data_IF_306564253091
#
_entry.id   IF_306564253091
#
_cell.length_a   1.000
_cell.length_b   1.000
_cell.length_c   1.000
_cell.angle_alpha   90.00
_cell.angle_beta   90.00
_cell.angle_gamma   90.00
#
_symmetry.space_group_name_H-M   'P 1'
#
loop_
_entity.id
_entity.type
_entity.pdbx_description
1 polymer ?
#
# COMPACT_ATOMS: atom_id res chain seq x y z
N UNK A 1 -6.43 -34.65 -14.34
CA UNK A 1 -5.49 -33.19 -14.32
C UNK A 1 -5.54 -32.38 -13.79
N UNK A 2 -4.70 -32.20 -12.80
CA UNK A 2 -4.31 -30.78 -11.47
C UNK A 2 -4.00 -30.00 -12.03
N UNK A 3 -4.67 -28.81 -11.80
CA UNK A 3 -4.62 -27.33 -11.69
C UNK A 3 -3.27 -27.33 -10.98
N UNK A 4 -2.57 -26.55 -11.99
CA UNK A 4 -1.23 -25.83 -11.39
C UNK A 4 -1.78 -24.56 -10.03
N UNK A 5 -1.26 -24.88 -8.91
CA UNK A 5 -1.45 -23.69 -8.09
C UNK A 5 -1.21 -22.50 -8.96
N UNK A 6 -2.08 -21.41 -8.91
CA UNK A 6 -1.33 -20.29 -9.74
C UNK A 6 -0.76 -19.75 -8.90
N UNK A 7 0.39 -18.62 -9.72
CA UNK A 7 1.20 -18.45 -9.20
C UNK A 7 0.41 -17.10 -7.92
N UNK A 8 1.40 -17.17 -7.18
CA UNK A 8 0.65 -17.10 -5.62
C UNK A 8 -0.15 -15.26 -5.60
N UNK A 9 -1.36 -15.83 -5.27
CA UNK A 9 -2.38 -15.01 -4.48
C UNK A 9 -1.86 -13.71 -4.14
N UNK A 10 -1.93 -11.94 -4.06
CA UNK A 10 -1.71 -11.18 -3.53
C UNK A 10 -2.08 -11.86 -1.62
N UNK A 11 -1.13 -12.05 -0.73
CA UNK A 11 -1.37 -11.85 0.73
C UNK A 11 -1.59 -10.61 1.21
N UNK A 12 -2.86 -9.64 1.05
CA UNK A 12 -3.38 -9.17 2.05
C UNK A 12 -3.52 -9.70 3.10
N UNK A 13 -3.60 -8.56 4.40
CA UNK A 13 -3.90 -8.82 6.14
C UNK A 13 -4.68 -7.97 6.42
N UNK A 14 -6.10 -8.60 6.76
CA UNK A 14 -7.50 -7.82 7.15
C UNK A 14 -7.07 -7.80 8.38
N UNK A 15 -7.91 -6.03 8.85
CA UNK A 15 -8.18 -5.90 10.21
C UNK A 15 -9.33 -5.13 10.35
N UNK A 16 -10.02 -5.80 11.23
CA UNK A 16 -11.35 -5.15 11.71
C UNK A 16 -11.47 -3.69 12.73
N UNK A 17 -10.50 -3.61 12.79
CA UNK A 17 -10.73 -2.00 13.86
C UNK A 17 -8.91 -1.40 13.51
N UNK A 18 -9.33 0.13 14.01
CA UNK A 18 -7.61 0.68 13.65
C UNK A 18 -6.91 0.26 14.85
N UNK A 19 -7.22 0.07 15.89
CA UNK A 19 -6.45 -0.33 17.09
C UNK A 19 -5.51 -2.02 16.58
N UNK A 20 -6.61 -2.54 16.07
CA UNK A 20 -6.05 -3.92 15.61
C UNK A 20 -5.23 -3.34 14.14
N UNK A 21 -4.71 -2.86 13.48
CA UNK A 21 -4.26 -2.64 12.48
C UNK A 21 -3.07 -1.38 13.43
N UNK A 22 -3.54 -0.52 14.04
CA UNK A 22 -1.92 -0.02 14.26
C UNK A 22 -1.37 -0.74 15.62
N UNK A 23 -1.54 -1.96 16.34
CA UNK A 23 -1.02 -2.53 16.60
C UNK A 23 0.25 -3.43 16.15
N UNK A 24 -0.07 -4.00 14.84
CA UNK A 24 0.65 -4.54 14.36
C UNK A 24 1.51 -3.86 12.97
N UNK A 25 1.17 -2.27 12.80
CA UNK A 25 1.80 -1.60 11.99
C UNK A 25 2.64 -0.23 13.09
N UNK A 26 3.02 -0.18 14.22
CA UNK A 26 3.16 0.63 15.10
C UNK A 26 4.25 1.93 14.12
N UNK A 27 5.01 1.91 13.39
CA UNK A 27 5.89 2.34 11.92
C UNK A 27 4.77 3.11 10.72
N UNK A 28 4.08 2.77 11.15
CA UNK A 28 2.69 3.36 9.70
C UNK A 28 1.31 3.50 10.15
N UNK A 29 1.22 3.88 11.42
CA UNK A 29 -0.38 4.02 12.45
C UNK A 29 -1.05 5.03 11.38
N UNK A 30 -2.50 4.15 11.07
CA UNK A 30 -3.70 5.02 10.86
C UNK A 30 -3.69 6.21 11.90
N UNK A 31 -3.96 7.14 11.89
CA UNK A 31 -4.69 8.13 13.03
C UNK A 31 -5.84 7.28 13.27
N UNK A 32 -6.14 7.55 14.86
CA UNK A 32 -7.66 7.38 15.71
C UNK A 32 -8.60 8.13 15.61
N UNK A 33 -8.31 9.59 15.15
CA UNK A 33 -9.40 10.40 14.96
C UNK A 33 -9.94 10.27 13.55
N UNK A 34 -11.09 10.20 13.51
CA UNK A 34 -11.80 10.31 11.99
C UNK A 34 -11.34 11.72 11.15
N UNK A 35 -11.63 12.82 12.04
CA UNK A 35 -11.16 14.16 11.10
C UNK A 35 -9.56 13.77 10.38
N UNK A 36 -8.55 12.97 11.49
CA UNK A 36 -7.35 13.89 11.06
C UNK A 36 -7.13 12.14 9.70
N UNK A 37 -7.87 10.84 9.58
CA UNK A 37 -8.16 10.38 9.14
C UNK A 37 -8.48 10.41 7.81
N UNK A 38 -9.78 11.17 7.96
CA UNK A 38 -10.51 12.18 6.49
C UNK A 38 -9.50 12.99 5.73
N UNK A 39 -8.29 13.85 6.35
CA UNK A 39 -7.92 14.49 6.14
C UNK A 39 -6.75 14.01 4.96
N UNK A 40 -6.16 12.63 5.44
CA UNK A 40 -5.10 12.00 4.58
C UNK A 40 -5.38 12.09 3.29
N UNK A 41 -4.69 12.49 2.57
CA UNK A 41 -4.34 12.32 1.15
C UNK A 41 -4.68 10.94 0.32
N UNK A 42 -5.20 10.67 0.27
CA UNK A 42 -5.92 8.86 -0.62
C UNK A 42 -5.82 9.26 -2.03
N UNK A 43 -5.28 7.67 -2.37
CA UNK A 43 -5.79 7.40 -3.88
C UNK A 43 -7.71 6.52 -4.11
N UNK A 44 -8.30 7.46 -4.83
CA UNK A 44 -9.82 7.13 -5.58
C UNK A 44 -9.61 6.99 -6.70
N UNK A 45 -10.47 6.18 -7.87
CA UNK A 45 -10.53 6.20 -9.10
C UNK A 45 -11.96 7.10 -9.39
N UNK A 46 -11.66 8.26 -9.60
CA UNK A 46 -12.46 9.77 -9.85
C UNK A 46 -13.41 9.73 -8.73
N UNK A 47 -13.17 9.68 -7.94
CA UNK A 47 -13.95 9.95 -6.14
C UNK A 47 -14.60 8.71 -5.97
N UNK A 48 -14.87 7.93 -7.04
CA UNK A 48 -15.97 6.66 -6.11
C UNK A 48 -15.04 5.57 -5.37
N UNK A 49 -13.95 5.49 -5.17
CA UNK A 49 -12.86 3.93 -4.57
C UNK A 49 -12.99 3.57 -5.98
N UNK A 50 -12.66 1.69 -5.05
CA UNK A 50 -12.22 1.04 -5.76
C UNK A 50 -12.89 -0.32 -5.12
N UNK A 51 -13.37 -0.69 -6.28
CA UNK A 51 -14.16 -2.14 -5.69
C UNK A 51 -13.36 -3.12 -5.25
N UNK A 52 -14.14 -3.89 -4.05
CA UNK A 52 -13.62 -5.02 -3.14
C UNK A 52 -13.89 -5.98 -4.06
N UNK A 53 -12.98 -6.54 -4.95
CA UNK A 53 -13.26 -7.96 -5.25
C UNK A 53 -11.97 -9.41 -4.79
N UNK A 54 -11.01 -8.58 -3.87
CA UNK A 54 -10.16 -9.39 -2.76
C UNK A 54 -11.23 -10.23 -1.89
N UNK A 55 -11.72 -9.74 -1.05
CA UNK A 55 -13.09 -10.34 -0.14
C UNK A 55 -14.04 -10.54 -0.84
N UNK A 56 -14.27 -10.02 -1.97
CA UNK A 56 -15.83 -10.42 -2.28
C UNK A 56 -17.00 -9.54 -1.68
N UNK A 57 -16.47 -8.22 -0.55
CA UNK A 57 -17.88 -7.92 -0.47
C UNK A 57 -18.17 -6.59 -1.37
N UNK A 58 -17.72 -6.59 -2.21
CA UNK A 58 -17.95 -5.70 -3.75
C UNK A 58 -18.53 -4.02 -2.67
N UNK A 59 -17.96 -4.29 -1.50
CA UNK A 59 -17.63 -2.69 -1.35
C UNK A 59 -16.88 -1.45 -1.81
N UNK A 60 -16.54 -0.59 -2.08
CA UNK A 60 -15.20 0.67 -2.43
C UNK A 60 -14.70 1.18 -1.18
N UNK A 61 -13.54 1.24 -1.83
CA UNK A 61 -12.44 1.62 -0.80
C UNK A 61 -11.68 2.63 -0.97
N UNK A 62 -10.69 3.26 -0.25
CA UNK A 62 -10.10 4.52 -1.06
C UNK A 62 -8.07 3.63 -0.40
N UNK A 63 -7.69 3.89 -1.26
CA UNK A 63 -5.93 3.66 -0.57
C UNK A 63 -5.40 4.63 0.04
N UNK A 64 -5.23 4.56 1.30
CA UNK A 64 -4.56 5.33 2.21
C UNK A 64 -2.70 5.05 2.25
N UNK A 65 -1.87 5.35 2.17
CA UNK A 65 -0.59 5.27 1.59
C UNK A 65 0.37 6.31 3.57
N UNK A 66 0.40 5.24 4.46
CA UNK A 66 0.66 5.44 5.79
C UNK A 66 2.43 5.35 5.86
N UNK A 67 3.35 5.78 6.54
CA UNK A 67 2.32 7.14 7.76
C UNK A 67 2.30 8.47 6.84
N UNK A 68 1.36 9.08 6.83
CA UNK A 68 1.11 10.64 6.60
C UNK A 68 0.41 11.13 5.40
N UNK A 69 -0.41 10.27 4.70
CA UNK A 69 -0.86 10.33 3.61
C UNK A 69 0.25 10.24 1.97
N UNK A 70 -0.49 9.90 0.57
CA UNK A 70 -0.13 9.84 -0.18
C UNK A 70 0.93 10.96 -0.25
N UNK A 71 2.29 10.50 -0.85
CA UNK A 71 3.45 11.90 -1.33
C UNK A 71 2.90 12.86 -1.85
N UNK A 72 3.07 14.25 -1.47
CA UNK A 72 2.94 15.43 -1.75
C UNK A 72 3.57 15.78 -3.34
N UNK A 73 3.28 16.57 -4.32
CA UNK A 73 3.65 16.69 -5.56
C UNK A 73 5.48 17.07 -5.78
N UNK A 74 6.29 17.70 -4.17
CA UNK A 74 7.46 17.24 -4.03
C UNK A 74 8.13 16.12 -3.86
N UNK A 75 7.50 15.17 -2.56
CA UNK A 75 8.12 14.00 -2.79
C UNK A 75 7.57 13.23 -3.55
N UNK A 76 7.08 13.88 -4.90
CA UNK A 76 6.48 12.55 -5.73
C UNK A 76 7.94 12.81 -6.71
N UNK A 77 8.34 13.21 -7.40
CA UNK A 77 9.77 14.16 -7.52
C UNK A 77 10.88 13.49 -7.45
N UNK A 78 11.51 12.92 -8.66
CA UNK A 78 13.22 12.69 -8.02
C UNK A 78 14.06 13.75 -7.18
N UNK A 79 14.22 13.15 -6.43
CA UNK A 79 14.94 14.25 -5.43
C UNK A 79 14.05 14.68 -4.05
N UNK A 80 13.00 14.78 -3.90
CA UNK A 80 12.01 14.81 -2.52
C UNK A 80 12.43 13.51 -1.62
N UNK A 81 12.10 13.95 -0.61
CA UNK A 81 12.25 12.84 0.64
C UNK A 81 11.53 11.65 0.48
N UNK A 82 11.43 10.57 0.69
CA UNK A 82 11.08 8.92 0.39
C UNK A 82 10.86 8.83 1.73
N UNK A 83 9.32 8.19 1.99
CA UNK A 83 9.18 7.28 3.17
C UNK A 83 8.50 6.09 2.67
N UNK A 84 9.47 4.96 3.84
CA UNK A 84 9.11 3.71 4.02
C UNK A 84 7.87 3.79 4.39
N UNK A 85 6.39 2.73 4.47
CA UNK A 85 6.07 2.73 4.65
C UNK A 85 4.53 1.44 4.42
N UNK A 86 3.01 1.88 4.56
CA UNK A 86 2.22 0.72 3.93
C UNK A 86 1.25 1.15 3.04
N UNK A 87 0.87 0.93 2.27
CA UNK A 87 -0.51 1.06 1.42
C UNK A 87 -1.50 -0.23 1.95
N UNK A 88 -2.86 0.99 2.55
CA UNK A 88 -4.33 0.11 3.19
C UNK A 88 -5.14 0.53 2.24
N UNK A 89 -5.76 -0.90 2.41
CA UNK A 89 -7.38 -0.15 1.70
C UNK A 89 -8.41 -0.13 2.92
N UNK A 90 -9.16 1.50 3.05
CA UNK A 90 -9.88 1.52 3.93
C UNK A 90 -11.16 1.74 3.01
N UNK A 91 -12.43 2.41 4.04
CA UNK A 91 -13.50 2.72 3.72
C UNK A 91 -13.52 4.54 4.30
N UNK A 92 -12.95 5.04 3.21
CA UNK A 92 -12.60 6.40 3.74
C UNK A 92 -12.19 6.17 4.91
N UNK A 93 -11.08 5.65 5.27
CA UNK A 93 -10.37 5.68 6.43
C UNK A 93 -11.42 5.27 7.80
N UNK A 94 -12.15 3.98 7.30
CA UNK A 94 -13.09 3.12 8.16
C UNK A 94 -12.71 1.91 7.81
N UNK A 95 -12.66 1.46 8.82
CA UNK A 95 -12.70 -0.96 8.90
C UNK A 95 -13.68 -1.54 7.87
N UNK A 96 -13.34 -2.18 7.13
CA UNK A 96 -11.88 -3.02 7.43
C UNK A 96 -10.85 -2.21 6.78
N UNK A 97 -9.78 -2.43 7.61
CA UNK A 97 -8.05 -2.14 6.84
C UNK A 97 -7.33 -3.39 6.34
N UNK A 98 -7.03 -2.83 4.91
CA UNK A 98 -6.46 -4.47 4.33
C UNK A 98 -5.33 -3.70 4.01
N UNK A 99 -4.08 -4.14 4.45
CA UNK A 99 -2.82 -3.81 4.20
C UNK A 99 -2.35 -4.86 2.91
N UNK A 100 -2.35 -4.12 2.10
CA UNK A 100 -1.67 -4.33 0.74
C UNK A 100 -0.44 -4.42 0.21
N UNK A 101 0.48 -3.82 0.62
CA UNK A 101 1.54 -3.74 0.74
C UNK A 101 2.40 -2.95 2.23
N UNK A 102 3.38 -3.31 2.45
CA UNK A 102 4.26 -3.53 3.69
C UNK A 102 6.01 -2.76 3.26
N UNK A 103 6.25 -1.80 4.37
CA UNK A 103 7.91 -1.59 3.98
C UNK A 103 7.73 -1.35 2.90
N UNK A 104 7.21 -0.65 1.81
CA UNK A 104 7.68 0.13 0.45
C UNK A 104 8.06 1.02 0.74
N UNK A 105 8.88 1.92 -0.49
CA UNK A 105 8.57 3.29 -0.72
C UNK A 105 7.08 3.57 -1.38
N UNK A 106 6.77 4.92 -0.07
CA UNK A 106 5.91 5.33 -0.77
C UNK A 106 5.65 6.22 -1.65
N UNK A 107 6.94 6.30 -2.32
CA UNK A 107 6.87 7.60 -3.83
C UNK A 107 6.54 6.07 -4.91
N UNK A 108 7.13 5.07 -4.64
CA UNK A 108 7.06 4.27 -5.85
C UNK A 108 5.48 3.71 -5.88
N UNK A 109 5.38 3.02 -4.71
CA UNK A 109 4.04 2.94 -4.52
C UNK A 109 2.70 3.85 -5.11
N UNK A 110 2.59 5.35 -4.89
CA UNK A 110 2.25 6.27 -5.26
C UNK A 110 1.87 6.13 -6.89
N UNK A 111 3.39 6.10 -7.19
CA UNK A 111 3.56 6.28 -8.76
C UNK A 111 3.20 5.14 -9.42
N UNK A 112 3.05 3.53 -8.93
CA UNK A 112 3.02 2.40 -9.40
C UNK A 112 0.70 3.00 -9.44
N UNK A 113 0.48 3.16 -8.76
CA UNK A 113 -1.22 3.50 -8.58
C UNK A 113 -1.55 4.25 -9.46
N UNK A 114 -1.13 5.50 -9.45
CA UNK A 114 -1.67 6.58 -10.57
C UNK A 114 -1.32 6.14 -12.19
N UNK A 115 -0.38 5.71 -12.04
CA UNK A 115 0.10 4.95 -13.34
C UNK A 115 -0.82 3.73 -14.02
N UNK A 116 -0.97 2.96 -12.68
CA UNK A 116 -1.73 1.78 -13.59
C UNK A 116 -3.28 2.12 -13.16
N UNK A 117 -3.84 3.35 -12.49
CA UNK A 117 -5.00 3.93 -12.05
C UNK A 117 -6.41 2.83 -11.57
N UNK A 118 -6.36 2.03 -10.88
CA UNK A 118 -6.66 1.21 -10.72
C UNK A 118 -8.07 1.15 -9.92
N UNK A 119 -9.16 0.20 -10.32
CA UNK A 119 -10.66 0.57 -10.20
C UNK A 119 -11.43 -0.87 -9.07
N UNK A 120 -10.38 -1.39 -8.89
CA UNK A 120 -10.10 -2.75 -8.16
C UNK A 120 -9.31 -3.06 -7.49
N UNK A 121 -9.35 -3.41 -6.14
CA UNK A 121 -8.28 -3.71 -5.27
C UNK A 121 -6.93 -4.57 -5.93
N UNK A 122 -7.73 -5.94 -6.10
CA UNK A 122 -6.39 -6.53 -7.15
C UNK A 122 -5.98 -6.37 -8.01
N UNK A 123 -6.04 -5.18 -8.66
CA UNK A 123 -5.84 -5.01 -9.88
C UNK A 123 -4.68 -3.35 -8.99
N UNK A 124 -4.82 -2.62 -7.85
CA UNK A 124 -4.16 -2.19 -7.27
C UNK A 124 -2.78 -3.25 -6.69
N UNK A 125 -3.03 -4.28 -6.00
CA UNK A 125 -1.85 -5.30 -6.08
C UNK A 125 -1.12 -5.55 -6.24
N UNK A 126 -1.51 -5.85 -8.15
CA UNK A 126 -1.08 -5.85 -9.03
C UNK A 126 -0.11 -5.09 -9.24
N UNK A 127 -0.76 -3.63 -9.28
CA UNK A 127 0.18 -2.41 -9.33
C UNK A 127 1.37 -1.81 -8.29
N UNK A 128 1.06 -2.68 -7.22
CA UNK A 128 1.75 -2.74 -6.12
C UNK A 128 3.31 -3.82 -6.08
N UNK A 129 3.17 -4.82 -6.99
CA UNK A 129 3.66 -5.78 -6.95
C UNK A 129 5.26 -5.93 -7.30
N UNK A 130 5.76 -4.82 -8.31
CA UNK A 130 6.98 -4.70 -8.74
C UNK A 130 7.72 -3.74 -6.84
N UNK A 131 6.71 -2.99 -6.59
CA UNK A 131 7.60 -2.36 -5.83
C UNK A 131 7.94 -2.95 -4.40
N UNK A 132 6.78 -3.93 -4.30
CA UNK A 132 6.73 -5.03 -3.32
C UNK A 132 8.12 -6.19 -3.07
N UNK A 133 8.43 -6.27 -4.45
CA UNK A 133 9.57 -7.47 -4.78
C UNK A 133 10.69 -6.23 -4.87
N UNK A 134 10.68 -4.83 -5.08
CA UNK A 134 11.72 -4.48 -5.35
C UNK A 134 12.46 -4.09 -3.00
N UNK A 135 11.09 -3.78 -2.65
CA UNK A 135 11.74 -3.87 -1.47
C UNK A 135 12.08 -4.72 -0.16
N UNK A 136 11.66 -6.08 -0.90
CA UNK A 136 11.83 -7.30 -0.83
C UNK A 136 13.22 -8.08 -0.87
N UNK A 137 14.23 -7.27 -2.26
CA UNK A 137 15.45 -7.71 -2.34
C UNK A 137 15.77 -7.08 -1.78
N UNK A 138 16.93 -8.16 -0.83
CA UNK A 138 17.97 -7.86 0.09
C UNK A 138 19.02 -6.70 -0.17
N UNK A 139 19.64 -5.67 -0.32
CA UNK A 139 20.99 -5.00 -0.39
C UNK A 139 21.95 -5.49 -1.25
N UNK A 140 21.90 -5.58 -2.52
CA UNK A 140 23.11 -6.60 -3.05
C UNK A 140 23.89 -6.06 -2.46
N UNK A 141 24.70 -7.08 -1.96
CA UNK A 141 26.23 -7.44 -0.93
C UNK A 141 27.07 -6.46 -1.51
N UNK A 142 27.56 -5.52 -0.86
CA UNK A 142 28.91 -4.90 -1.51
C UNK A 142 29.90 -5.24 -0.33
N UNK A 143 30.31 -5.80 -1.64
CA UNK A 143 31.21 -6.73 -1.42
C UNK A 143 32.17 -5.89 -0.94
N UNK A 144 33.17 -5.81 0.15
CA UNK A 144 34.06 -4.90 0.52
C UNK A 144 35.45 -5.29 -0.61
N UNK A 145 35.45 -4.85 -1.81
CA UNK A 145 36.67 -5.03 -2.52
C UNK A 145 38.01 -4.93 -1.22
N UNK A 146 38.47 -5.94 -0.27
CA UNK A 146 40.10 -5.82 0.08
C UNK A 146 41.06 -5.66 -1.10
N UNK A 147 41.44 -4.75 -1.76
CA UNK A 147 42.55 -4.45 -2.26
C UNK A 147 44.04 -4.72 -1.47
N UNK A 148 44.63 -6.11 -1.59
CA UNK A 148 45.71 -6.20 -0.78
C UNK A 148 46.81 -5.77 -1.44
#
# INVERSE_FOLDING_TARGET
MAAAPGAGAPRYTSYQSVQAYNSAFPNAQMPTRAGDRNALRSFTRAGAGLEDDLTGSGVNHTLDFLPGGAPEPGDAEPGGPDRVGTVVASRWGNGPYLALADKVSLRAAWKAIIIAWPDRLSAAVDALRPVIDAGQSPAQSETPTHFA
#
